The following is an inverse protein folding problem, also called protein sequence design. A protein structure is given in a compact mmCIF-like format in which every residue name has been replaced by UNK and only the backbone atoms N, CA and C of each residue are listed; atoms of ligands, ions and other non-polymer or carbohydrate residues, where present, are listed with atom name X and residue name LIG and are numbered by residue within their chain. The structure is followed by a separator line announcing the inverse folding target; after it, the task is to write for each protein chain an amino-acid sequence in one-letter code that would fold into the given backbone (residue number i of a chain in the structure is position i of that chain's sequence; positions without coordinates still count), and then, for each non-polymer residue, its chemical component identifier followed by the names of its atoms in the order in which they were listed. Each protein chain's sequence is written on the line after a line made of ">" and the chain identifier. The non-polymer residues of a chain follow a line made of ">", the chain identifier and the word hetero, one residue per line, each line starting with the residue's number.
data_IF_061779815174
#
_entry.id   IF_061779815174
#
_cell.length_a   1.000
_cell.length_b   1.000
_cell.length_c   1.000
_cell.angle_alpha   90.00
_cell.angle_beta   90.00
_cell.angle_gamma   90.00
#
_symmetry.space_group_name_H-M   'P 1'
#
loop_
_entity.id
_entity.type
_entity.pdbx_description
1 polymer ?
#
# COMPACT_ATOMS: atom_id res chain seq x y z
N UNK A 1 -43.32 -32.96 24.22
CA UNK A 1 -43.60 -33.18 22.81
C UNK A 1 -42.62 -32.94 22.13
N UNK A 2 -41.66 -33.67 21.68
CA UNK A 2 -40.62 -33.71 20.81
C UNK A 2 -40.93 -34.34 19.62
N UNK A 3 -40.96 -33.98 18.20
CA UNK A 3 -41.94 -34.48 17.12
C UNK A 3 -40.94 -35.02 16.70
N UNK A 4 -40.71 -36.25 16.62
CA UNK A 4 -38.77 -36.80 15.90
C UNK A 4 -39.22 -36.95 14.20
N UNK A 5 -38.73 -35.67 13.71
CA UNK A 5 -38.86 -35.63 12.66
C UNK A 5 -38.16 -36.74 11.73
N UNK A 6 -38.71 -37.99 10.98
CA UNK A 6 -37.57 -38.91 10.34
C UNK A 6 -37.11 -38.16 9.55
N UNK A 7 -35.81 -38.25 10.06
CA UNK A 7 -34.65 -37.20 8.43
C UNK A 7 -33.85 -38.02 8.19
N UNK A 8 -33.77 -38.11 7.15
CA UNK A 8 -32.98 -38.70 6.01
C UNK A 8 -31.42 -39.09 6.24
N UNK A 9 -30.77 -40.17 6.26
CA UNK A 9 -29.54 -40.55 6.43
C UNK A 9 -28.75 -39.58 5.89
N UNK A 10 -28.36 -39.05 5.15
CA UNK A 10 -28.12 -37.58 4.20
C UNK A 10 -27.60 -36.71 5.08
N UNK A 11 -28.65 -36.47 5.57
CA UNK A 11 -28.56 -35.36 6.66
C UNK A 11 -27.60 -35.24 7.74
N UNK A 12 -27.69 -36.81 8.15
CA UNK A 12 -26.60 -37.26 9.38
C UNK A 12 -24.97 -36.85 8.45
N UNK A 13 -25.07 -37.54 7.18
CA UNK A 13 -23.68 -37.56 6.79
C UNK A 13 -23.24 -35.85 6.59
N UNK A 14 -23.85 -34.87 6.31
CA UNK A 14 -24.11 -33.86 5.86
C UNK A 14 -23.34 -32.90 7.32
N UNK A 15 -24.10 -33.37 8.18
CA UNK A 15 -24.01 -32.44 9.70
C UNK A 15 -22.52 -32.94 10.17
N UNK A 16 -22.13 -34.23 9.77
CA UNK A 16 -20.83 -35.03 10.08
C UNK A 16 -19.29 -34.40 9.07
N UNK A 17 -19.99 -33.99 7.79
CA UNK A 17 -19.01 -33.51 7.01
C UNK A 17 -18.69 -31.68 7.17
N UNK A 18 -19.62 -30.94 7.85
CA UNK A 18 -19.81 -29.81 8.13
C UNK A 18 -19.21 -29.44 9.25
N UNK A 19 -19.33 -30.43 10.67
CA UNK A 19 -18.43 -30.45 11.72
C UNK A 19 -16.67 -30.65 11.52
N UNK A 20 -16.75 -31.82 10.24
CA UNK A 20 -15.47 -31.76 10.10
C UNK A 20 -14.68 -30.76 9.02
N UNK A 21 -15.14 -30.10 8.18
CA UNK A 21 -14.53 -29.23 7.47
C UNK A 21 -14.70 -27.85 8.14
N UNK A 22 -15.39 -27.56 9.67
CA UNK A 22 -15.28 -26.68 10.52
C UNK A 22 -13.94 -26.86 11.80
N UNK A 23 -13.79 -28.04 11.74
CA UNK A 23 -12.60 -28.33 12.51
C UNK A 23 -11.20 -28.67 11.81
N UNK A 24 -11.40 -28.43 10.47
CA UNK A 24 -10.16 -28.79 9.84
C UNK A 24 -9.77 -27.06 9.61
N UNK A 25 -10.93 -26.31 9.29
CA UNK A 25 -10.61 -25.26 9.31
C UNK A 25 -10.07 -24.21 10.48
N UNK A 26 -8.76 -25.01 11.37
CA UNK A 26 -8.23 -24.66 11.86
C UNK A 26 -7.65 -23.11 11.22
N UNK A 27 -7.33 -22.10 11.04
CA UNK A 27 -6.47 -21.01 11.34
C UNK A 27 -5.40 -21.38 11.05
N UNK A 28 -4.26 -22.03 10.55
CA UNK A 28 -2.76 -22.41 10.00
C UNK A 28 -3.08 -21.20 8.95
N UNK A 29 -3.17 -20.00 8.72
CA UNK A 29 -3.21 -19.07 7.63
C UNK A 29 -2.61 -17.67 8.68
N UNK A 30 -2.40 -17.25 9.17
CA UNK A 30 -1.20 -16.16 9.73
C UNK A 30 -0.19 -16.44 10.54
N UNK A 31 0.91 -16.78 9.12
CA UNK A 31 2.58 -16.60 9.60
C UNK A 31 2.88 -16.08 8.67
N UNK A 32 2.38 -14.96 7.86
CA UNK A 32 3.55 -13.62 6.92
C UNK A 32 4.59 -13.46 7.89
N UNK A 33 5.73 -14.71 7.63
CA UNK A 33 6.79 -13.94 8.18
C UNK A 33 7.50 -13.24 7.30
N UNK A 34 7.97 -11.93 8.53
CA UNK A 34 8.72 -10.86 7.59
C UNK A 34 10.15 -11.85 6.77
N UNK A 35 10.19 -12.09 5.29
CA UNK A 35 11.23 -11.84 4.90
C UNK A 35 12.85 -11.10 5.78
N UNK A 36 13.31 -11.60 5.85
CA UNK A 36 14.05 -10.85 6.24
C UNK A 36 15.15 -9.71 5.65
N UNK A 37 14.77 -9.29 4.86
CA UNK A 37 15.12 -8.52 3.75
C UNK A 37 13.99 -7.35 3.82
N UNK A 38 14.33 -6.92 4.76
CA UNK A 38 13.88 -5.28 5.24
C UNK A 38 14.57 -4.03 4.70
N UNK A 39 14.31 -3.22 4.47
CA UNK A 39 15.13 -2.34 3.74
C UNK A 39 14.38 -0.86 5.27
N UNK A 40 15.63 -0.41 5.60
CA UNK A 40 16.12 0.84 6.63
C UNK A 40 16.00 1.90 5.64
N UNK A 41 15.15 3.26 6.19
CA UNK A 41 14.53 4.28 5.56
C UNK A 41 14.98 5.30 6.93
N UNK A 42 16.19 6.39 6.49
CA UNK A 42 16.65 7.40 7.27
C UNK A 42 15.95 8.19 6.54
N UNK A 43 14.55 9.08 7.36
CA UNK A 43 14.11 9.89 7.10
C UNK A 43 14.86 11.33 7.17
N UNK A 44 15.21 12.61 6.82
CA UNK A 44 15.95 13.17 6.93
C UNK A 44 15.17 14.63 6.72
N UNK A 45 14.85 15.55 7.19
CA UNK A 45 13.67 16.73 7.04
C UNK A 45 14.02 17.43 5.56
N UNK A 46 13.42 17.91 5.13
CA UNK A 46 13.37 18.27 3.86
C UNK A 46 14.46 19.53 3.79
N UNK A 47 14.53 20.47 5.22
CA UNK A 47 15.06 21.40 5.60
C UNK A 47 16.46 21.38 5.94
N UNK A 48 16.90 20.06 6.45
CA UNK A 48 17.99 19.87 6.40
C UNK A 48 19.12 19.71 5.57
N UNK A 49 20.78 20.79 5.91
CA UNK A 49 21.96 20.39 5.09
C UNK A 49 22.13 19.30 4.40
N UNK A 50 21.93 18.40 5.25
CA UNK A 50 21.57 16.80 4.20
C UNK A 50 20.97 16.03 3.38
N UNK A 51 19.75 17.37 3.14
CA UNK A 51 18.60 17.02 2.22
C UNK A 51 19.01 17.80 0.70
N UNK A 52 18.84 16.78 -0.22
CA UNK A 52 18.83 17.07 -1.53
C UNK A 52 18.15 18.74 -2.12
N UNK A 53 16.66 18.78 -1.26
CA UNK A 53 16.13 20.05 -1.21
C UNK A 53 16.52 20.97 -0.02
N UNK A 54 17.88 21.11 0.16
CA UNK A 54 18.18 22.19 1.23
C UNK A 54 18.50 23.48 0.01
N UNK A 55 18.83 24.51 0.57
CA UNK A 55 18.93 25.57 -0.30
C UNK A 55 20.25 26.60 0.73
N UNK A 56 21.26 26.71 0.79
CA UNK A 56 22.14 27.04 1.73
C UNK A 56 22.42 28.70 1.35
N UNK A 57 21.51 29.10 0.35
CA UNK A 57 21.60 30.28 0.22
C UNK A 57 20.54 31.12 0.92
N UNK A 58 19.02 29.98 0.75
CA UNK A 58 17.90 30.83 1.63
C UNK A 58 18.49 31.27 3.42
N UNK A 59 17.67 32.47 3.54
CA UNK A 59 17.80 32.84 4.87
C UNK A 59 16.83 31.78 5.89
N UNK A 60 16.22 31.83 7.35
CA UNK A 60 15.54 31.25 8.22
C UNK A 60 14.04 31.34 7.70
N UNK A 61 13.72 33.07 7.10
CA UNK A 61 12.10 33.02 7.13
C UNK A 61 12.34 32.95 5.40
N UNK A 62 12.82 33.27 4.88
CA UNK A 62 12.34 33.02 3.37
C UNK A 62 11.94 31.40 3.31
N UNK A 63 13.19 30.68 3.84
CA UNK A 63 12.67 28.83 4.20
C UNK A 63 11.62 28.53 4.98
N UNK A 64 11.02 29.48 5.68
CA UNK A 64 9.86 29.16 6.97
C UNK A 64 8.69 29.77 5.80
N UNK A 65 9.04 30.74 5.00
CA UNK A 65 7.89 31.21 4.31
C UNK A 65 7.41 30.04 2.65
N UNK A 66 8.29 29.61 2.40
CA UNK A 66 8.85 28.67 1.67
C UNK A 66 7.57 27.18 1.82
N UNK A 67 7.96 26.89 2.97
CA UNK A 67 7.33 26.05 3.83
C UNK A 67 6.15 25.78 3.80
N UNK A 68 5.60 27.27 4.36
CA UNK A 68 3.96 28.00 4.18
C UNK A 68 3.49 27.56 2.55
N UNK A 69 4.49 28.20 1.92
CA UNK A 69 3.62 28.47 0.24
C UNK A 69 3.68 26.64 -0.21
N UNK A 70 4.61 26.09 0.08
CA UNK A 70 4.60 24.50 -0.58
C UNK A 70 3.04 24.44 0.34
N UNK A 71 2.96 24.51 1.11
CA UNK A 71 1.65 23.76 2.73
C UNK A 71 0.33 24.54 1.63
N UNK A 72 0.26 25.41 1.08
CA UNK A 72 -0.93 25.70 0.62
C UNK A 72 -1.04 25.11 -1.14
N UNK A 73 -0.27 25.30 -1.67
CA UNK A 73 -0.09 24.45 -3.05
C UNK A 73 -0.23 23.41 -3.08
N UNK A 74 0.23 22.48 -1.93
CA UNK A 74 -0.20 20.65 -1.61
C UNK A 74 -2.13 20.87 -1.53
N UNK A 75 -2.44 21.74 -0.66
CA UNK A 75 -3.67 21.91 -0.43
C UNK A 75 -4.77 22.02 -1.52
N UNK A 76 -4.12 23.11 -2.52
CA UNK A 76 -4.53 23.63 -3.57
C UNK A 76 -4.96 22.14 -4.77
N UNK A 77 -3.85 21.47 -4.76
CA UNK A 77 -4.55 19.73 -5.57
C UNK A 77 -5.17 19.25 -5.33
N UNK A 78 -5.40 19.05 -4.04
CA UNK A 78 -6.72 18.40 -3.27
C UNK A 78 -8.37 19.19 -3.58
N UNK A 79 -8.08 20.31 -3.54
CA UNK A 79 -9.56 20.90 -4.05
C UNK A 79 -9.25 21.35 -5.38
N UNK A 80 -8.92 20.97 -6.53
CA UNK A 80 -8.72 20.98 -7.50
C UNK A 80 -9.91 20.04 -8.37
N UNK A 81 -10.89 20.79 -8.44
CA UNK A 81 -12.14 20.29 -9.10
C UNK A 81 -11.50 19.62 -10.71
N UNK A 82 -12.14 18.06 -10.95
CA UNK A 82 -11.50 17.66 -12.01
C UNK A 82 -12.26 18.06 -13.49
N UNK A 83 -10.55 18.90 -13.66
CA UNK A 83 -10.53 19.28 -15.38
C UNK A 83 -9.68 17.61 -15.66
N UNK A 84 -9.71 16.88 -15.73
CA UNK A 84 -8.79 16.02 -15.65
C UNK A 84 -8.27 15.12 -17.19
N UNK A 85 -8.15 15.63 -18.14
CA UNK A 85 -7.31 15.26 -19.27
C UNK A 85 -6.65 14.13 -19.17
N UNK A 86 -7.33 12.76 -19.36
CA UNK A 86 -6.82 11.68 -19.23
C UNK A 86 -5.63 11.54 -20.77
N UNK A 87 -5.27 12.67 -21.16
CA UNK A 87 -3.98 12.55 -22.32
C UNK A 87 -2.14 12.23 -22.17
N UNK A 88 -2.70 12.95 -20.63
CA UNK A 88 -1.54 13.91 -20.31
C UNK A 88 -0.23 12.66 -19.44
N UNK A 89 -1.35 11.78 -18.74
CA UNK A 89 -0.66 11.01 -17.41
C UNK A 89 -0.27 9.42 -18.40
N UNK A 90 0.51 9.59 -19.32
CA UNK A 90 1.22 8.93 -19.96
C UNK A 90 2.79 8.93 -19.58
N UNK A 91 3.23 8.61 -18.28
CA UNK A 91 4.73 8.71 -18.17
C UNK A 91 5.29 7.27 -19.22
N UNK A 92 6.56 8.10 -19.50
CA UNK A 92 6.78 7.97 -20.85
C UNK A 92 7.25 6.13 -20.39
N UNK A 93 6.76 5.24 -21.06
CA UNK A 93 7.05 3.53 -21.08
C UNK A 93 8.53 3.28 -21.36
N UNK A 94 9.40 3.21 -19.96
CA UNK A 94 10.49 2.85 -20.00
C UNK A 94 10.79 1.72 -20.71
N UNK A 95 10.23 1.18 -21.36
CA UNK A 95 10.74 -0.45 -22.24
C UNK A 95 12.49 -0.09 -22.83
N UNK A 96 13.45 -0.51 -21.65
CA UNK A 96 14.93 -0.70 -22.53
C UNK A 96 15.14 -2.13 -22.06
N UNK A 97 15.35 -3.01 -22.78
CA UNK A 97 16.11 -4.35 -22.53
C UNK A 97 17.44 -4.30 -21.80
N UNK A 98 17.48 -5.25 -20.90
CA UNK A 98 18.66 -5.20 -20.68
C UNK A 98 19.47 -7.00 -21.59
N UNK A 99 20.49 -6.54 -21.67
CA UNK A 99 21.32 -7.70 -22.27
C UNK A 99 22.42 -7.57 -23.18
N UNK A 100 24.03 -7.28 -22.37
CA UNK A 100 25.19 -7.99 -23.42
C UNK A 100 25.75 -6.99 -24.26
N UNK A 101 27.33 -6.68 -24.61
CA UNK A 101 28.17 -6.96 -23.45
C UNK A 101 29.64 -6.33 -24.32
N UNK A 102 30.16 -6.01 -23.36
CA UNK A 102 31.46 -6.17 -23.65
C UNK A 102 32.81 -5.29 -25.35
N UNK A 103 33.04 -4.59 -24.83
CA UNK A 103 34.97 -4.29 -24.90
C UNK A 103 35.15 -3.12 -25.91
#
# INVERSE_FOLDING_TARGET
>A
MTSTLNVSPYHYALVVLWITLSTTFNGDMYLTEALNEGFSVELIHRDSPKSPFYNSSETPFERMANAIHRSFERVKQFYQEDGFNYGAIQAPAITNFDGQSTS
#
